data_IF_156993800922
#
_entry.id   IF_156993800922
#
_cell.length_a   1.000
_cell.length_b   1.000
_cell.length_c   1.000
_cell.angle_alpha   90.00
_cell.angle_beta   90.00
_cell.angle_gamma   90.00
#
_symmetry.space_group_name_H-M   'P 1'
#
loop_
_entity.id
_entity.type
_entity.pdbx_description
1 polymer ?
#
# COMPACT_ATOMS: atom_id res chain seq x y z
N UNK A 1 70.82 -81.80 -64.50
CA UNK A 1 71.49 -83.03 -64.70
C UNK A 1 69.93 -84.13 -64.72
N UNK A 2 69.85 -84.86 -65.77
CA UNK A 2 68.37 -85.46 -66.65
C UNK A 2 68.04 -86.81 -65.28
N UNK A 3 66.54 -87.36 -65.68
CA UNK A 3 66.02 -88.23 -65.56
C UNK A 3 66.83 -89.71 -64.72
N UNK A 4 65.41 -90.19 -64.23
CA UNK A 4 64.05 -90.81 -64.16
C UNK A 4 63.89 -91.41 -63.83
N UNK A 5 62.47 -91.86 -62.99
CA UNK A 5 61.89 -93.04 -62.73
C UNK A 5 62.12 -94.28 -62.17
N UNK A 6 61.10 -94.59 -60.93
CA UNK A 6 60.45 -96.07 -60.91
C UNK A 6 59.29 -95.64 -60.03
N UNK A 7 58.49 -96.20 -60.14
CA UNK A 7 56.93 -96.05 -59.43
C UNK A 7 56.69 -97.37 -58.67
N UNK A 8 56.55 -97.85 -57.61
CA UNK A 8 56.45 -99.10 -56.67
C UNK A 8 55.24 -98.83 -55.95
N UNK A 9 53.87 -98.90 -55.87
CA UNK A 9 52.70 -99.12 -55.35
C UNK A 9 53.02 -100.69 -54.48
N UNK A 10 52.77 -99.85 -53.02
CA UNK A 10 52.18 -101.04 -52.33
C UNK A 10 50.77 -101.31 -51.67
N UNK A 11 49.83 -102.00 -52.41
CA UNK A 11 48.71 -102.39 -51.66
C UNK A 11 48.91 -103.22 -50.07
N UNK A 12 48.45 -103.04 -49.14
CA UNK A 12 48.24 -103.45 -47.79
C UNK A 12 47.11 -104.37 -47.64
N UNK A 13 47.16 -105.68 -47.51
CA UNK A 13 46.44 -106.44 -47.44
C UNK A 13 45.68 -106.57 -46.21
N UNK A 14 44.34 -106.81 -46.62
CA UNK A 14 43.18 -106.46 -45.32
C UNK A 14 43.44 -107.71 -44.39
N UNK A 15 43.96 -106.96 -43.19
CA UNK A 15 44.01 -108.15 -42.10
C UNK A 15 42.52 -108.63 -41.31
N UNK A 16 42.41 -109.53 -40.94
CA UNK A 16 42.14 -110.85 -40.71
C UNK A 16 41.63 -109.94 -39.28
N UNK A 17 40.16 -109.70 -38.72
CA UNK A 17 39.84 -109.17 -37.42
C UNK A 17 39.41 -110.47 -36.90
N UNK A 18 39.72 -111.16 -35.71
CA UNK A 18 39.86 -112.62 -34.81
C UNK A 18 38.94 -112.03 -34.33
N UNK A 19 37.66 -112.26 -33.92
CA UNK A 19 36.51 -112.13 -32.73
C UNK A 19 36.64 -113.38 -31.75
N UNK A 20 37.65 -112.70 -30.60
CA UNK A 20 37.30 -113.98 -29.27
C UNK A 20 36.26 -113.26 -28.61
N UNK A 21 34.57 -113.49 -28.68
CA UNK A 21 33.81 -113.30 -27.48
C UNK A 21 34.16 -114.38 -26.70
N UNK A 22 33.97 -113.41 -25.38
CA UNK A 22 33.23 -114.59 -23.64
C UNK A 22 33.57 -113.60 -22.51
N UNK A 23 32.53 -112.10 -22.27
CA UNK A 23 31.54 -113.06 -21.87
C UNK A 23 31.51 -112.30 -20.22
N UNK A 24 30.70 -111.18 -20.12
CA UNK A 24 30.11 -110.82 -18.91
C UNK A 24 30.59 -110.96 -17.68
N UNK A 25 31.27 -109.93 -16.94
CA UNK A 25 30.60 -109.51 -15.40
C UNK A 25 30.14 -108.11 -15.45
N UNK A 26 28.60 -108.07 -15.22
CA UNK A 26 27.80 -107.63 -15.30
C UNK A 26 28.18 -106.65 -14.20
N UNK A 27 28.36 -105.30 -13.99
CA UNK A 27 28.37 -104.34 -13.37
C UNK A 27 27.06 -103.02 -13.70
N UNK A 28 26.43 -103.23 -13.10
CA UNK A 28 25.25 -102.67 -13.87
C UNK A 28 25.19 -101.27 -13.59
N UNK A 29 25.26 -100.75 -14.43
CA UNK A 29 25.30 -99.47 -13.90
C UNK A 29 23.63 -99.56 -14.94
N UNK A 30 22.57 -98.82 -14.53
CA UNK A 30 21.68 -98.30 -14.57
C UNK A 30 21.29 -97.18 -15.91
N UNK A 31 21.89 -97.83 -17.17
CA UNK A 31 21.67 -96.99 -18.47
C UNK A 31 20.52 -96.24 -18.75
N UNK A 32 19.98 -95.35 -17.84
CA UNK A 32 19.13 -94.62 -17.98
C UNK A 32 18.62 -94.06 -19.03
N UNK A 33 17.31 -94.44 -19.60
CA UNK A 33 16.70 -93.55 -21.03
C UNK A 33 16.98 -92.55 -21.43
N UNK A 34 18.19 -92.36 -22.43
CA UNK A 34 18.25 -90.60 -23.44
C UNK A 34 16.91 -90.05 -23.26
N UNK A 35 15.89 -90.43 -23.25
CA UNK A 35 14.52 -89.41 -23.80
C UNK A 35 14.18 -88.82 -21.64
N UNK A 36 14.30 -90.25 -21.11
CA UNK A 36 13.90 -89.97 -19.61
C UNK A 36 15.24 -88.34 -18.89
N UNK A 37 16.34 -88.44 -19.59
CA UNK A 37 17.72 -87.71 -19.39
C UNK A 37 17.26 -85.94 -20.15
N UNK A 38 17.26 -86.11 -21.42
CA UNK A 38 16.61 -85.25 -21.69
C UNK A 38 15.55 -84.02 -20.83
N UNK A 39 14.61 -85.16 -20.66
CA UNK A 39 13.48 -84.60 -20.36
C UNK A 39 13.65 -84.22 -18.81
N UNK A 40 14.46 -84.64 -17.88
CA UNK A 40 15.32 -83.97 -16.69
C UNK A 40 15.89 -82.72 -16.97
N UNK A 41 16.76 -82.62 -18.10
CA UNK A 41 17.62 -81.62 -18.56
C UNK A 41 16.31 -79.81 -18.63
N UNK A 42 15.87 -80.49 -19.58
CA UNK A 42 14.49 -79.55 -20.34
C UNK A 42 13.48 -78.68 -18.72
N UNK A 43 13.39 -80.01 -17.87
CA UNK A 43 12.49 -79.43 -16.80
C UNK A 43 13.12 -78.88 -15.87
N UNK A 44 14.82 -79.05 -15.42
CA UNK A 44 15.52 -77.83 -15.11
C UNK A 44 15.87 -77.07 -15.74
N UNK A 45 16.05 -76.35 -16.81
CA UNK A 45 15.71 -75.26 -17.83
C UNK A 45 14.79 -74.63 -17.52
N UNK A 46 13.41 -75.41 -17.86
CA UNK A 46 12.34 -74.31 -17.67
C UNK A 46 12.02 -74.09 -15.83
N UNK A 47 12.72 -75.30 -15.34
CA UNK A 47 12.30 -74.81 -13.96
C UNK A 47 13.58 -73.36 -13.30
N UNK A 48 14.64 -73.17 -13.77
CA UNK A 48 15.47 -72.21 -13.63
C UNK A 48 15.17 -70.86 -14.23
N UNK A 49 14.29 -70.80 -15.56
CA UNK A 49 13.84 -69.94 -16.11
C UNK A 49 12.86 -69.22 -15.53
N UNK A 50 11.63 -70.13 -14.66
CA UNK A 50 10.74 -69.93 -13.81
C UNK A 50 11.14 -69.46 -12.61
N UNK A 51 12.02 -69.58 -12.35
CA UNK A 51 12.37 -68.73 -11.01
C UNK A 51 13.36 -68.20 -11.39
N UNK A 52 14.37 -67.53 -12.06
CA UNK A 52 14.75 -66.07 -12.36
C UNK A 52 13.71 -65.29 -12.95
N UNK A 53 12.62 -65.57 -13.81
CA UNK A 53 11.45 -64.81 -14.05
C UNK A 53 10.72 -64.10 -12.61
N UNK A 54 10.53 -65.28 -11.46
CA UNK A 54 9.87 -64.80 -10.46
C UNK A 54 10.81 -64.11 -9.37
N UNK A 55 12.21 -63.54 -9.68
CA UNK A 55 13.05 -62.95 -8.80
C UNK A 55 13.25 -61.75 -9.94
N UNK A 56 13.02 -61.39 -11.13
CA UNK A 56 12.81 -60.44 -11.61
C UNK A 56 11.66 -59.53 -11.84
N UNK A 57 10.88 -60.39 -11.26
CA UNK A 57 9.52 -59.82 -10.78
C UNK A 57 9.37 -59.17 -9.36
N UNK A 58 9.72 -59.90 -8.44
CA UNK A 58 9.90 -59.52 -7.38
C UNK A 58 10.60 -58.23 -7.34
N UNK A 59 11.89 -58.42 -7.72
CA UNK A 59 12.85 -57.18 -7.99
C UNK A 59 11.85 -55.83 -8.52
N UNK A 60 11.57 -56.29 -9.20
CA UNK A 60 10.88 -54.67 -10.28
C UNK A 60 9.18 -54.59 -9.21
N UNK A 61 8.95 -55.32 -8.53
CA UNK A 61 7.57 -55.10 -7.89
C UNK A 61 8.06 -54.28 -6.80
N UNK A 62 9.75 -54.98 -5.83
CA UNK A 62 10.14 -54.05 -4.75
C UNK A 62 10.33 -52.62 -5.44
N UNK A 63 10.88 -52.33 -6.91
CA UNK A 63 11.83 -51.12 -7.17
C UNK A 63 10.11 -50.50 -7.42
N UNK A 64 9.34 -50.73 -7.34
CA UNK A 64 8.04 -50.02 -8.19
C UNK A 64 7.47 -49.23 -7.05
N UNK A 65 7.77 -50.33 -5.57
CA UNK A 65 6.99 -49.58 -4.40
C UNK A 65 7.67 -48.96 -3.70
N UNK A 66 9.27 -48.54 -4.28
CA UNK A 66 10.16 -47.63 -3.39
C UNK A 66 10.44 -46.69 -4.46
N UNK A 67 9.91 -46.33 -5.66
CA UNK A 67 9.29 -45.34 -6.66
C UNK A 67 8.48 -44.66 -6.35
N UNK A 68 7.26 -45.48 -5.74
CA UNK A 68 5.86 -44.82 -5.09
C UNK A 68 5.74 -44.35 -3.78
N UNK A 69 6.80 -44.77 -2.61
CA UNK A 69 7.15 -44.18 -1.56
C UNK A 69 7.64 -43.03 -1.64
N UNK A 70 8.94 -42.82 -2.65
CA UNK A 70 9.87 -42.07 -2.67
C UNK A 70 8.89 -41.17 -3.18
N UNK A 71 7.95 -41.32 -4.22
CA UNK A 71 7.48 -39.84 -4.90
C UNK A 71 6.33 -39.76 -3.76
N UNK A 72 5.61 -40.26 -3.25
CA UNK A 72 4.67 -40.07 -2.38
C UNK A 72 5.12 -38.98 -1.21
N UNK A 73 6.25 -39.26 -0.76
CA UNK A 73 7.12 -38.79 0.41
C UNK A 73 7.27 -37.02 -0.18
N UNK A 74 7.97 -37.11 -1.43
CA UNK A 74 7.96 -35.92 -2.53
C UNK A 74 6.49 -35.35 -2.20
N UNK A 75 5.99 -35.61 -2.92
CA UNK A 75 4.59 -35.51 -2.76
C UNK A 75 4.13 -34.60 -1.81
N UNK A 76 4.22 -35.09 -0.63
CA UNK A 76 3.71 -34.60 0.86
C UNK A 76 4.30 -33.38 1.43
N UNK A 77 5.91 -33.83 0.91
CA UNK A 77 7.18 -32.41 1.58
C UNK A 77 6.72 -31.37 0.33
N UNK A 78 6.25 -31.54 -0.67
CA UNK A 78 6.32 -30.68 -1.90
C UNK A 78 5.24 -29.88 -1.21
N UNK A 79 3.97 -30.69 -0.93
CA UNK A 79 2.80 -29.80 -0.43
C UNK A 79 2.78 -28.98 0.92
N UNK A 80 3.52 -29.48 1.90
CA UNK A 80 3.78 -29.13 3.06
C UNK A 80 4.04 -27.15 3.02
N UNK A 81 5.28 -27.67 1.92
CA UNK A 81 6.36 -26.66 1.46
C UNK A 81 5.45 -24.98 0.98
N UNK A 82 4.76 -25.82 0.08
CA UNK A 82 3.84 -24.85 -1.00
C UNK A 82 2.68 -24.32 0.26
N UNK A 83 2.20 -25.28 1.28
CA UNK A 83 1.22 -24.24 2.41
C UNK A 83 1.99 -23.19 2.72
N UNK A 84 2.93 -23.59 3.57
CA UNK A 84 3.64 -22.58 4.09
C UNK A 84 4.24 -21.52 3.53
N UNK A 85 4.90 -21.77 2.52
CA UNK A 85 4.86 -20.59 1.37
C UNK A 85 3.67 -19.81 1.13
N UNK A 86 2.79 -20.16 0.85
CA UNK A 86 1.19 -19.85 0.76
C UNK A 86 0.79 -18.88 2.12
N UNK A 87 1.10 -19.50 3.17
CA UNK A 87 0.90 -18.94 4.65
C UNK A 87 1.62 -17.49 4.69
N UNK A 88 3.03 -17.71 4.61
CA UNK A 88 3.77 -16.74 4.82
C UNK A 88 3.93 -15.68 3.88
N UNK A 89 3.06 -15.58 2.47
CA UNK A 89 2.70 -14.77 1.39
C UNK A 89 1.56 -14.11 1.93
N UNK A 90 0.70 -14.58 2.59
CA UNK A 90 -0.72 -14.36 3.45
C UNK A 90 0.04 -13.55 4.60
N UNK A 91 0.44 -13.39 5.09
CA UNK A 91 1.15 -12.68 6.59
C UNK A 91 1.97 -11.59 5.73
N UNK A 92 2.71 -11.96 5.06
CA UNK A 92 3.19 -10.38 4.30
C UNK A 92 2.61 -9.26 3.59
N UNK A 93 1.04 -9.86 3.16
CA UNK A 93 0.33 -9.14 2.44
C UNK A 93 -0.76 -8.81 3.34
N UNK A 94 -1.12 -8.93 4.13
CA UNK A 94 -1.78 -8.76 5.53
C UNK A 94 -0.73 -7.67 6.57
N UNK A 95 0.32 -7.65 6.54
CA UNK A 95 1.32 -7.02 7.12
C UNK A 95 1.55 -5.36 6.21
N UNK A 96 1.27 -5.88 4.89
CA UNK A 96 1.80 -4.76 4.04
C UNK A 96 0.40 -4.19 3.75
N UNK A 97 -0.83 -4.19 4.03
CA UNK A 97 -1.80 -4.26 3.99
C UNK A 97 -2.21 -3.22 5.13
N UNK A 98 -1.87 -3.27 6.40
CA UNK A 98 -1.36 -2.98 7.71
C UNK A 98 -0.96 -1.45 7.76
N UNK A 99 0.60 -1.73 7.25
CA UNK A 99 1.10 -0.88 6.91
C UNK A 99 0.83 0.52 6.04
N UNK A 100 0.15 -0.01 4.85
CA UNK A 100 -0.62 0.80 3.88
C UNK A 100 -1.94 1.69 4.54
N UNK A 101 -2.52 1.18 5.64
CA UNK A 101 -3.45 1.81 6.39
C UNK A 101 -3.03 2.88 7.29
N UNK A 102 -2.10 2.06 7.98
CA UNK A 102 -0.85 2.82 8.54
C UNK A 102 -0.66 4.57 8.20
N UNK A 103 0.19 4.00 7.42
CA UNK A 103 0.67 5.36 6.56
C UNK A 103 -0.33 6.26 6.50
N UNK A 104 -1.71 5.82 5.54
CA UNK A 104 -2.80 6.41 4.86
C UNK A 104 -3.33 7.35 6.44
N UNK A 105 -3.29 7.38 7.31
CA UNK A 105 -3.77 7.30 8.82
C UNK A 105 -3.06 8.49 9.13
N UNK A 106 -1.28 8.34 8.92
CA UNK A 106 -0.18 9.16 9.28
C UNK A 106 -0.73 10.47 8.74
N UNK A 107 -0.65 10.14 7.45
CA UNK A 107 -1.17 11.04 6.30
C UNK A 107 -2.07 12.15 6.20
N UNK A 108 -3.54 11.71 6.61
CA UNK A 108 -4.50 12.13 7.29
C UNK A 108 -4.35 13.09 8.33
N UNK A 109 -3.57 12.27 9.54
CA UNK A 109 -3.39 13.38 10.37
C UNK A 109 -2.16 14.40 10.27
N UNK A 110 -1.43 14.78 9.30
CA UNK A 110 -0.30 15.08 9.18
C UNK A 110 -1.24 16.22 8.36
N UNK A 111 -2.18 16.07 7.61
CA UNK A 111 -2.75 17.33 6.65
C UNK A 111 -3.83 17.77 7.91
N UNK A 112 -4.47 17.01 8.55
CA UNK A 112 -5.25 17.87 9.54
C UNK A 112 -4.59 18.97 10.26
N UNK A 113 -3.43 18.21 10.93
CA UNK A 113 -2.45 19.21 11.79
C UNK A 113 -1.65 19.90 11.14
N UNK A 114 -1.94 19.98 9.98
CA UNK A 114 -0.81 21.67 8.92
C UNK A 114 -1.59 22.22 8.80
N UNK A 115 -3.25 21.90 8.28
CA UNK A 115 -4.23 22.31 8.14
C UNK A 115 -4.31 23.30 9.40
N UNK A 116 -4.59 22.80 10.58
CA UNK A 116 -4.77 23.47 12.03
C UNK A 116 -3.88 24.39 12.47
N UNK A 117 -2.35 23.99 12.17
CA UNK A 117 -1.76 25.10 11.90
C UNK A 117 -0.97 26.36 11.30
N UNK A 118 -1.80 26.23 10.16
CA UNK A 118 -2.16 27.11 9.23
C UNK A 118 -3.29 27.94 9.51
N UNK A 119 -4.16 27.88 9.62
CA UNK A 119 -5.41 28.41 9.82
C UNK A 119 -4.89 29.95 10.71
N UNK A 120 -4.56 29.84 12.14
CA UNK A 120 -4.11 31.37 12.52
C UNK A 120 -3.35 31.46 11.82
N UNK A 121 -2.52 31.76 11.16
CA UNK A 121 -1.55 32.37 10.54
C UNK A 121 -2.20 33.02 9.40
N UNK A 122 -3.39 32.24 8.75
CA UNK A 122 -4.36 33.08 7.27
C UNK A 122 -4.87 34.49 8.12
N UNK A 123 -5.55 33.47 9.27
CA UNK A 123 -6.64 34.68 10.18
C UNK A 123 -5.65 35.72 10.33
N UNK A 124 -4.53 35.53 11.26
CA UNK A 124 -3.68 36.67 11.48
C UNK A 124 -3.52 37.80 10.35
N UNK A 125 -3.10 37.26 9.32
CA UNK A 125 -2.60 37.80 8.04
C UNK A 125 -3.91 38.79 7.69
N UNK A 126 -4.89 38.36 7.30
CA UNK A 126 -6.52 39.00 6.93
C UNK A 126 -6.08 40.34 8.31
N UNK A 127 -6.51 39.64 9.39
CA UNK A 127 -6.56 40.46 10.60
C UNK A 127 -5.84 42.07 10.32
N UNK A 128 -3.99 41.67 9.69
CA UNK A 128 -3.35 42.75 10.04
C UNK A 128 -3.94 43.55 8.26
N UNK A 129 -4.01 42.55 7.26
CA UNK A 129 -4.28 43.47 6.29
C UNK A 129 -5.59 44.15 5.75
N UNK A 130 -7.19 43.82 6.82
CA UNK A 130 -8.43 44.74 6.74
C UNK A 130 -7.71 45.60 7.60
N UNK A 131 -7.28 45.46 8.76
CA UNK A 131 -6.59 47.01 9.71
C UNK A 131 -5.87 47.97 8.69
N UNK A 132 -4.99 47.16 8.01
CA UNK A 132 -3.83 48.53 7.18
C UNK A 132 -5.21 49.25 5.82
N UNK A 133 -5.82 48.18 5.32
CA UNK A 133 -7.09 48.65 4.37
C UNK A 133 -7.79 49.95 4.92
N UNK A 134 -8.06 49.44 6.23
CA UNK A 134 -9.23 50.08 7.18
C UNK A 134 -8.51 51.65 7.75
N UNK A 135 -6.93 51.54 7.68
CA UNK A 135 -5.81 52.72 8.22
C UNK A 135 -5.68 53.57 7.00
N UNK A 136 -5.58 53.17 5.70
CA UNK A 136 -5.07 53.42 4.47
C UNK A 136 -7.19 54.80 4.36
N UNK A 137 -8.09 54.43 4.66
CA UNK A 137 -9.33 54.95 4.67
C UNK A 137 -9.47 55.74 5.65
N UNK A 138 -8.17 56.02 6.40
CA UNK A 138 -8.53 57.19 7.36
C UNK A 138 -7.53 58.48 7.25
N UNK A 139 -6.98 58.55 5.80
CA UNK A 139 -6.42 59.85 5.29
C UNK A 139 -7.10 61.03 5.39
N UNK A 140 -6.35 62.57 5.74
CA UNK A 140 -7.17 63.56 5.85
C UNK A 140 -8.35 63.80 5.10
N UNK A 141 -8.38 62.99 3.83
CA UNK A 141 -9.55 63.12 2.66
C UNK A 141 -10.79 62.96 2.83
N UNK A 142 -10.60 61.48 4.20
CA UNK A 142 -11.88 61.00 4.68
C UNK A 142 -13.03 61.50 5.35
N UNK A 143 -12.38 61.99 6.05
CA UNK A 143 -13.45 62.83 7.11
C UNK A 143 -14.75 63.90 6.11
N UNK A 144 -14.18 64.09 5.18
CA UNK A 144 -15.46 64.81 4.30
C UNK A 144 -16.53 63.96 3.32
N UNK A 145 -15.44 62.55 3.36
CA UNK A 145 -16.14 61.33 2.35
C UNK A 145 -17.24 60.67 3.43
N UNK A 146 -16.95 60.17 4.90
CA UNK A 146 -17.30 59.25 6.08
C UNK A 146 -18.17 60.44 6.60
N UNK A 147 -18.28 61.49 6.12
CA UNK A 147 -19.23 62.58 6.99
C UNK A 147 -20.52 62.66 6.24
N UNK A 148 -20.45 62.98 4.69
CA UNK A 148 -21.34 62.99 3.66
C UNK A 148 -21.79 61.81 3.67
N UNK A 149 -21.51 60.57 3.26
CA UNK A 149 -22.23 59.51 3.37
C UNK A 149 -23.08 59.04 4.88
N UNK A 150 -22.95 59.47 5.64
CA UNK A 150 -22.77 59.18 7.32
C UNK A 150 -24.59 60.47 7.24
N UNK A 151 -24.35 61.15 6.57
CA UNK A 151 -25.60 62.44 6.67
C UNK A 151 -26.15 61.81 5.33
N UNK A 152 -26.02 61.39 4.83
CA UNK A 152 -27.18 60.70 3.24
C UNK A 152 -27.89 60.04 4.01
N UNK A 153 -27.44 59.06 4.75
CA UNK A 153 -28.31 58.07 5.94
C UNK A 153 -29.24 58.23 7.02
N UNK A 154 -28.64 59.86 7.17
CA UNK A 154 -29.71 60.40 8.56
C UNK A 154 -30.72 61.33 7.36
N UNK A 155 -30.60 61.68 6.46
CA UNK A 155 -31.45 62.93 5.38
C UNK A 155 -33.33 62.77 5.95
N UNK A 156 -33.04 63.96 6.53
CA UNK A 156 -34.54 64.13 6.71
C UNK A 156 -34.83 64.07 8.51
N UNK A 157 -33.97 64.20 9.11
CA UNK A 157 -34.15 64.63 10.41
C UNK A 157 -33.29 65.50 10.80
N UNK A 158 -33.69 66.36 11.54
CA UNK A 158 -34.08 68.01 11.81
C UNK A 158 -32.83 67.56 12.75
N UNK A 159 -33.09 66.83 13.76
CA UNK A 159 -32.09 67.16 15.12
C UNK A 159 -30.80 66.20 14.98
N UNK A 160 -29.47 66.74 14.71
CA UNK A 160 -28.83 65.79 14.09
C UNK A 160 -27.47 66.39 15.06
N UNK A 161 -26.72 65.82 16.07
CA UNK A 161 -25.59 65.99 16.78
C UNK A 161 -24.27 65.42 15.99
N UNK A 162 -23.61 65.98 15.93
CA UNK A 162 -22.66 65.85 15.00
C UNK A 162 -20.51 65.63 15.50
N UNK A 163 -20.45 64.39 15.93
CA UNK A 163 -18.96 64.66 17.23
C UNK A 163 -18.00 64.26 15.91
N UNK A 164 -17.22 65.21 15.88
CA UNK A 164 -15.56 64.81 15.37
C UNK A 164 -14.37 65.31 16.06
N UNK A 165 -13.49 65.11 16.00
CA UNK A 165 -12.06 65.31 16.64
C UNK A 165 -11.86 67.06 15.90
N UNK A 166 -11.45 67.98 17.22
CA UNK A 166 -10.94 69.18 16.43
C UNK A 166 -10.49 69.54 15.84
N UNK A 167 -9.31 68.65 15.39
CA UNK A 167 -8.19 68.93 14.41
C UNK A 167 -8.86 68.39 12.50
N UNK A 168 -9.94 67.74 12.65
CA UNK A 168 -11.11 67.81 11.38
C UNK A 168 -11.61 68.55 11.20
N UNK A 169 -12.07 69.42 12.45
CA UNK A 169 -13.39 71.00 12.14
C UNK A 169 -12.71 71.22 10.92
N UNK A 170 -11.67 72.31 10.82
CA UNK A 170 -10.97 72.84 9.61
C UNK A 170 -10.94 72.26 8.25
N UNK A 171 -11.14 70.89 8.04
CA UNK A 171 -11.09 70.13 6.62
C UNK A 171 -12.54 69.82 6.26
N UNK A 172 -13.81 69.98 7.35
CA UNK A 172 -14.92 70.32 6.95
C UNK A 172 -15.78 71.31 6.81
N UNK A 173 -16.34 71.93 5.37
CA UNK A 173 -17.52 72.76 5.34
C UNK A 173 -18.79 73.16 5.90
N UNK A 174 -18.29 73.72 6.95
CA UNK A 174 -19.54 73.82 7.97
C UNK A 174 -20.65 74.69 7.30
N UNK A 175 -20.88 74.74 6.33
CA UNK A 175 -21.94 75.32 5.14
C UNK A 175 -23.04 74.03 4.60
N UNK A 176 -21.79 73.24 4.62
CA UNK A 176 -23.05 71.51 4.32
C UNK A 176 -23.67 71.03 5.56
N UNK A 177 -23.52 71.43 6.38
CA UNK A 177 -23.97 71.16 7.83
C UNK A 177 -24.83 72.23 8.52
N UNK A 178 -25.39 73.13 7.73
CA UNK A 178 -26.40 73.92 8.01
C UNK A 178 -27.81 72.83 8.64
N UNK A 179 -28.07 73.62 10.03
CA UNK A 179 -28.99 72.98 10.86
C UNK A 179 -28.62 71.85 11.71
N UNK A 180 -27.43 71.88 11.48
CA UNK A 180 -26.94 70.21 12.66
C UNK A 180 -26.48 70.88 13.28
N UNK A 181 -25.98 70.48 14.31
CA UNK A 181 -25.11 70.73 16.01
C UNK A 181 -24.05 70.15 15.78
N UNK A 182 -22.36 70.91 15.21
CA UNK A 182 -21.09 69.91 15.14
C UNK A 182 -20.31 70.15 16.80
N UNK A 183 -19.95 69.47 17.39
CA UNK A 183 -19.65 68.99 18.60
C UNK A 183 -17.90 68.91 18.46
N UNK A 184 -16.79 69.34 18.35
CA UNK A 184 -15.87 68.63 18.68
C UNK A 184 -15.57 68.33 19.97
N UNK A 185 -14.83 66.87 19.61
CA UNK A 185 -14.36 65.84 20.96
C UNK A 185 -13.17 65.35 20.86
N UNK A 186 -12.90 65.86 21.95
CA UNK A 186 -11.33 65.14 21.51
C UNK A 186 -11.23 63.09 21.84
N UNK A 187 -11.99 63.22 22.29
CA UNK A 187 -12.28 61.47 22.05
C UNK A 187 -12.32 60.41 21.22
N UNK A 188 -12.79 60.97 19.88
CA UNK A 188 -13.41 60.74 18.49
C UNK A 188 -12.01 60.96 17.94
N UNK A 189 -11.63 59.54 17.39
CA UNK A 189 -10.38 59.29 16.67
C UNK A 189 -10.23 60.13 15.28
N UNK A 190 -9.06 60.99 14.76
CA UNK A 190 -8.91 61.75 13.72
C UNK A 190 -9.45 61.01 12.76
N UNK A 191 -10.05 61.60 11.93
CA UNK A 191 -11.01 60.80 10.45
C UNK A 191 -12.26 59.59 11.25
N UNK A 192 -12.79 60.04 12.63
CA UNK A 192 -13.90 59.89 12.84
C UNK A 192 -15.41 60.49 12.69
N UNK A 193 -16.46 60.27 12.77
CA UNK A 193 -17.50 60.41 12.68
C UNK A 193 -18.52 60.07 13.57
N UNK A 194 -19.05 60.57 14.54
CA UNK A 194 -20.26 60.17 15.51
C UNK A 194 -21.40 61.04 15.01
N UNK A 195 -22.35 60.58 14.29
CA UNK A 195 -23.91 60.95 14.54
C UNK A 195 -24.64 60.86 15.44
N UNK A 196 -25.24 61.68 16.32
CA UNK A 196 -26.27 61.12 17.06
C UNK A 196 -27.58 61.68 16.98
N UNK A 197 -28.47 61.03 16.93
CA UNK A 197 -30.13 61.49 16.26
C UNK A 197 -31.33 60.97 16.99
N UNK A 198 -32.26 61.58 17.23
CA UNK A 198 -33.32 61.10 18.96
C UNK A 198 -33.64 59.78 17.67
N UNK A 199 -33.36 59.04 16.91
CA UNK A 199 -33.60 57.58 16.37
C UNK A 199 -32.36 56.73 17.09
N UNK A 200 -30.80 57.11 17.83
CA UNK A 200 -30.00 56.29 17.72
C UNK A 200 -28.44 56.67 17.11
N UNK A 201 -27.84 56.45 17.55
CA UNK A 201 -25.94 56.68 17.15
C UNK A 201 -25.60 55.71 16.26
N UNK A 202 -25.11 56.77 15.29
CA UNK A 202 -24.31 56.23 14.01
C UNK A 202 -22.65 55.97 14.49
N UNK A 203 -22.14 55.44 14.81
CA UNK A 203 -20.64 55.50 14.97
C UNK A 203 -19.89 54.92 13.43
N UNK A 204 -19.14 56.31 13.31
CA UNK A 204 -18.20 55.59 12.37
C UNK A 204 -16.54 55.97 12.54
N UNK A 205 -16.27 55.41 13.64
CA UNK A 205 -15.02 55.64 14.07
C UNK A 205 -14.22 54.33 13.28
N UNK A 206 -12.96 54.84 13.45
CA UNK A 206 -12.39 53.38 13.16
C UNK A 206 -12.13 51.97 13.93
N UNK A 207 -12.02 51.86 15.25
CA UNK A 207 -12.45 51.38 16.17
C UNK A 207 -13.51 50.72 16.25
N UNK A 208 -14.71 51.56 16.35
CA UNK A 208 -16.36 50.52 16.13
C UNK A 208 -16.28 49.91 14.66
N UNK A 209 -15.60 50.38 13.40
CA UNK A 209 -15.47 49.87 12.17
C UNK A 209 -14.87 48.31 12.24
N UNK A 210 -13.92 48.28 12.97
CA UNK A 210 -12.67 47.43 13.05
C UNK A 210 -13.43 46.17 13.87
N UNK A 211 -14.06 46.96 15.01
CA UNK A 211 -14.51 45.84 16.19
C UNK A 211 -15.63 45.04 15.44
N UNK A 212 -16.68 46.06 14.14
CA UNK A 212 -17.39 45.82 13.79
C UNK A 212 -16.95 44.00 12.83
N UNK A 213 -15.96 44.53 11.77
CA UNK A 213 -15.29 42.80 11.16
C UNK A 213 -14.79 42.34 12.15
N UNK A 214 -13.95 42.70 13.48
CA UNK A 214 -13.66 41.52 14.08
C UNK A 214 -14.63 40.50 14.44
N UNK A 215 -16.45 41.01 14.90
CA UNK A 215 -16.93 40.16 15.59
C UNK A 215 -17.42 39.48 13.99
N UNK A 216 -17.49 39.86 12.56
CA UNK A 216 -17.82 39.09 11.81
C UNK A 216 -16.89 38.23 11.31
N UNK A 217 -15.60 38.82 11.52
CA UNK A 217 -14.36 37.59 11.25
C UNK A 217 -14.73 36.02 12.67
N UNK A 218 -15.08 36.84 13.99
CA UNK A 218 -15.53 35.57 14.83
C UNK A 218 -16.64 34.82 14.34
N UNK A 219 -17.62 35.05 14.26
CA UNK A 219 -18.95 34.85 13.39
C UNK A 219 -18.41 33.46 12.15
N UNK A 220 -18.06 34.42 11.16
CA UNK A 220 -17.63 33.26 9.96
C UNK A 220 -16.48 32.52 9.91
N UNK A 221 -15.39 32.53 11.31
CA UNK A 221 -14.28 31.87 11.02
C UNK A 221 -14.48 30.79 12.01
N UNK A 222 -15.25 31.11 12.78
CA UNK A 222 -15.57 29.97 14.03
C UNK A 222 -14.49 29.98 15.46
N UNK A 223 -13.84 31.15 15.32
CA UNK A 223 -13.01 30.98 16.11
C UNK A 223 -13.68 31.48 18.01
N UNK A 224 -13.97 30.04 18.35
CA UNK A 224 -14.53 30.30 20.18
C UNK A 224 -12.89 30.39 20.66
N UNK A 225 -12.88 31.45 21.44
CA UNK A 225 -11.40 31.60 21.91
C UNK A 225 -10.45 30.77 22.60
N UNK A 226 -9.16 30.43 22.36
CA UNK A 226 -8.34 29.00 22.86
C UNK A 226 -8.96 28.93 24.29
N UNK A 227 -9.54 29.54 24.78
CA UNK A 227 -9.54 29.59 26.69
C UNK A 227 -11.02 28.53 26.50
N UNK A 228 -12.19 28.42 25.82
CA UNK A 228 -12.78 27.32 25.91
C UNK A 228 -12.64 25.82 25.37
N UNK A 229 -11.46 25.44 24.80
CA UNK A 229 -11.04 24.26 23.98
C UNK A 229 -10.33 22.99 25.22
N UNK A 230 -10.03 24.12 26.46
CA UNK A 230 -9.43 22.78 27.33
C UNK A 230 -10.64 22.30 28.45
N UNK A 231 -11.68 23.01 28.54
CA UNK A 231 -12.84 22.44 29.69
C UNK A 231 -13.34 21.52 29.25
N UNK A 232 -13.81 21.70 27.50
CA UNK A 232 -14.43 20.51 26.84
C UNK A 232 -14.00 19.22 26.23
N UNK A 233 -12.67 19.06 26.79
CA UNK A 233 -11.59 17.55 26.68
C UNK A 233 -11.48 16.61 28.01
N UNK A 234 -12.55 16.98 28.97
CA UNK A 234 -12.21 16.45 30.19
C UNK A 234 -13.21 15.50 30.87
N UNK A 235 -14.13 15.78 29.99
CA UNK A 235 -15.52 14.89 30.29
C UNK A 235 -15.49 13.77 29.09
#
# INVERSE_FOLDING_TARGET
MLLRKDEIFYIDLPKKIKTEEKESKESREVKEDPRKQFNRIKEQIISQAREEARKIVEEAEKRAEEILKSASEEAERLKLEVERLLEEKRKEKQKFSEYILSLKKQIQMQIHQKLEEILPDIVEVLRVLFRKILEKEMDESVVVRKLRSALSKVAGIENVKIKIHPEDLDKVDLKELKGKQVIPDPNVEKGGVILETEYGVLDKTFSYQWKLVEDIFEEVVGFERPSQRIEEKAD
#
